data_IF_450348319767
#
_entry.id   IF_450348319767
#
_cell.length_a   1.000
_cell.length_b   1.000
_cell.length_c   1.000
_cell.angle_alpha   90.00
_cell.angle_beta   90.00
_cell.angle_gamma   90.00
#
_symmetry.space_group_name_H-M   'P 1'
#
loop_
_entity.id
_entity.type
_entity.pdbx_description
1 polymer ?
#
# COMPACT_ATOMS: atom_id res chain seq x y z
N UNK A 1 39.99 33.94 -3.17
CA UNK A 1 39.58 33.07 -4.39
C UNK A 1 38.47 32.34 -3.82
N UNK A 2 37.46 32.99 -5.05
CA UNK A 2 35.65 33.06 -4.81
C UNK A 2 35.71 31.25 -4.65
N UNK A 3 34.42 30.82 -4.07
CA UNK A 3 34.05 29.64 -3.34
C UNK A 3 34.11 28.57 -5.43
N UNK A 4 34.82 27.69 -4.85
CA UNK A 4 34.97 27.03 -5.98
C UNK A 4 33.23 26.31 -6.80
N UNK A 5 33.85 26.53 -7.97
CA UNK A 5 32.45 26.43 -9.24
C UNK A 5 31.70 25.26 -8.76
N UNK A 6 32.36 23.82 -8.69
CA UNK A 6 31.73 22.86 -8.18
C UNK A 6 31.50 22.90 -6.84
N UNK A 7 31.82 23.58 -5.78
CA UNK A 7 31.22 23.48 -4.69
C UNK A 7 30.13 24.21 -4.32
N UNK A 8 30.50 25.34 -4.98
CA UNK A 8 28.64 26.53 -5.23
C UNK A 8 27.52 25.45 -6.17
N UNK A 9 28.44 25.03 -7.04
CA UNK A 9 26.86 24.25 -7.56
C UNK A 9 26.67 22.92 -6.90
N UNK A 10 26.72 22.29 -5.93
CA UNK A 10 26.86 21.84 -5.08
C UNK A 10 25.47 21.97 -4.19
N UNK A 11 25.77 23.32 -3.65
CA UNK A 11 24.97 23.67 -3.16
C UNK A 11 23.40 24.10 -3.59
N UNK A 12 23.47 25.42 -4.80
CA UNK A 12 22.61 26.22 -5.49
C UNK A 12 22.34 25.35 -6.60
N UNK A 13 22.93 24.26 -7.41
CA UNK A 13 22.38 23.50 -8.58
C UNK A 13 21.07 23.21 -8.39
N UNK A 14 20.24 22.70 -7.74
CA UNK A 14 18.87 22.70 -7.35
C UNK A 14 18.14 24.00 -8.01
N UNK A 15 18.85 24.51 -7.22
CA UNK A 15 18.17 26.17 -6.98
C UNK A 15 17.69 26.69 -8.19
N UNK A 16 19.20 26.84 -9.09
CA UNK A 16 19.44 27.33 -10.24
C UNK A 16 18.73 26.26 -11.30
N UNK A 17 18.24 25.10 -11.01
CA UNK A 17 17.57 24.17 -11.98
C UNK A 17 15.81 24.61 -11.33
N UNK A 18 15.73 24.56 -10.78
CA UNK A 18 14.47 25.53 -10.05
C UNK A 18 14.28 27.01 -11.19
N UNK A 19 14.97 27.63 -10.47
CA UNK A 19 14.94 28.81 -11.36
C UNK A 19 14.54 28.46 -12.78
N UNK A 20 15.46 27.99 -13.55
CA UNK A 20 15.48 28.06 -14.88
C UNK A 20 14.61 27.27 -15.27
N UNK A 21 13.69 26.40 -14.69
CA UNK A 21 12.33 25.58 -14.81
C UNK A 21 11.13 26.93 -15.52
N UNK A 22 11.19 27.02 -14.29
CA UNK A 22 10.16 28.89 -14.12
C UNK A 22 10.47 29.31 -15.38
N UNK A 23 11.46 30.39 -16.14
CA UNK A 23 12.28 31.05 -16.63
C UNK A 23 12.08 30.81 -17.90
N UNK A 24 12.27 29.62 -18.32
CA UNK A 24 11.86 28.69 -19.30
C UNK A 24 10.59 29.05 -19.59
N UNK A 25 9.56 28.91 -18.99
CA UNK A 25 7.84 28.61 -18.81
C UNK A 25 7.45 29.79 -18.83
N UNK A 26 8.51 31.01 -19.28
CA UNK A 26 7.79 32.64 -19.21
C UNK A 26 7.46 32.96 -17.80
N UNK A 27 6.97 32.27 -17.16
CA UNK A 27 6.48 32.74 -16.06
C UNK A 27 6.78 34.46 -15.21
N UNK A 28 6.19 35.13 -14.90
CA UNK A 28 6.14 36.56 -14.78
C UNK A 28 5.22 36.77 -13.66
N UNK A 29 5.94 37.26 -12.07
CA UNK A 29 5.27 37.65 -10.92
C UNK A 29 6.11 37.89 -10.12
N UNK A 30 5.77 38.47 -9.02
CA UNK A 30 6.37 39.34 -7.98
C UNK A 30 6.79 37.72 -7.18
N UNK A 31 6.56 37.47 -6.78
CA UNK A 31 7.28 36.08 -5.84
C UNK A 31 8.31 35.87 -6.76
N UNK A 32 8.19 36.19 -8.40
CA UNK A 32 8.87 35.12 -9.27
C UNK A 32 10.45 36.16 -9.16
N UNK A 33 10.08 37.50 -9.31
CA UNK A 33 10.81 38.09 -9.40
C UNK A 33 11.79 38.52 -7.91
N UNK A 34 11.28 38.01 -6.76
CA UNK A 34 11.38 37.57 -5.32
C UNK A 34 12.34 36.13 -5.66
N UNK A 35 12.38 35.14 -6.58
CA UNK A 35 13.57 34.39 -6.61
C UNK A 35 14.27 34.82 -7.28
N UNK A 36 14.35 35.47 -8.38
CA UNK A 36 15.60 35.86 -9.08
C UNK A 36 16.62 37.15 -8.22
N UNK A 37 15.64 37.72 -7.41
CA UNK A 37 17.05 38.76 -6.49
C UNK A 37 17.11 37.84 -5.72
N UNK A 38 16.69 36.85 -4.93
CA UNK A 38 17.36 35.81 -3.87
C UNK A 38 18.38 35.37 -4.60
N UNK A 39 17.96 34.42 -5.76
CA UNK A 39 18.82 33.87 -6.73
C UNK A 39 20.20 34.53 -7.32
N UNK A 40 20.57 35.70 -7.27
CA UNK A 40 21.22 36.77 -7.59
C UNK A 40 21.89 36.96 -5.82
N UNK A 41 21.43 37.28 -5.27
CA UNK A 41 22.16 37.51 -3.84
C UNK A 41 22.82 36.15 -3.13
N UNK A 42 22.31 35.23 -3.63
CA UNK A 42 22.80 33.48 -3.27
C UNK A 42 24.23 33.44 -4.41
N UNK A 43 24.24 33.64 -5.52
CA UNK A 43 24.98 33.89 -6.79
C UNK A 43 26.36 34.70 -6.41
N UNK A 44 25.98 36.08 -5.45
CA UNK A 44 27.04 37.20 -5.50
C UNK A 44 27.52 36.82 -4.10
N UNK A 45 27.00 35.99 -3.19
CA UNK A 45 27.68 35.42 -1.83
C UNK A 45 28.33 34.64 -1.90
N UNK A 46 28.51 33.48 -2.98
CA UNK A 46 29.67 32.56 -3.81
C UNK A 46 30.85 33.19 -4.60
N UNK A 47 30.76 34.17 -5.14
CA UNK A 47 31.92 35.52 -5.61
C UNK A 47 32.60 36.15 -4.04
N UNK A 48 31.73 36.43 -3.45
CA UNK A 48 31.89 37.47 -2.27
C UNK A 48 32.88 36.80 -0.97
N UNK A 49 32.87 35.27 -1.11
CA UNK A 49 33.19 34.09 -0.17
C UNK A 49 34.12 33.71 -0.52
N UNK A 50 35.04 33.62 0.54
CA UNK A 50 36.60 32.50 0.33
C UNK A 50 36.48 31.27 0.73
N UNK A 51 35.45 30.80 1.60
CA UNK A 51 35.25 29.30 2.11
C UNK A 51 33.74 29.27 2.08
N UNK A 52 33.65 27.44 1.84
CA UNK A 52 32.39 27.14 2.30
C UNK A 52 31.83 27.05 3.16
N UNK A 53 32.36 27.19 4.24
CA UNK A 53 31.39 27.00 5.42
C UNK A 53 31.02 28.59 6.13
N UNK A 54 31.71 29.77 5.73
CA UNK A 54 31.35 31.32 5.69
C UNK A 54 30.31 31.38 4.69
N UNK A 55 30.21 31.14 3.43
CA UNK A 55 29.30 31.09 2.33
C UNK A 55 27.93 30.45 3.13
N UNK A 56 28.24 28.89 3.34
CA UNK A 56 26.81 28.12 3.65
C UNK A 56 26.36 29.11 5.37
N UNK A 57 27.36 29.57 6.12
CA UNK A 57 26.98 30.33 7.03
C UNK A 57 26.28 31.54 6.71
N UNK A 58 26.42 31.79 5.98
CA UNK A 58 25.94 33.93 5.25
C UNK A 58 24.35 33.56 4.62
N UNK A 59 24.53 31.97 3.74
CA UNK A 59 23.05 31.66 3.00
C UNK A 59 21.86 31.54 4.14
N UNK A 60 22.47 30.68 5.15
CA UNK A 60 21.80 30.54 6.52
C UNK A 60 21.44 31.63 7.59
N UNK A 61 22.29 32.59 7.69
CA UNK A 61 21.78 33.61 8.34
C UNK A 61 21.13 35.29 7.93
N UNK A 62 21.62 34.68 6.03
CA UNK A 62 20.20 35.92 4.92
C UNK A 62 19.15 34.98 4.92
N UNK A 63 18.59 34.00 5.46
CA UNK A 63 17.56 33.01 5.69
C UNK A 63 17.35 33.21 3.81
N UNK A 64 18.21 33.11 3.04
CA UNK A 64 17.75 33.07 1.72
C UNK A 64 17.51 31.68 0.81
N UNK A 65 18.33 30.52 1.42
CA UNK A 65 17.34 29.57 1.47
C UNK A 65 15.68 28.89 1.24
N UNK A 66 15.28 29.50 2.29
CA UNK A 66 13.76 30.23 2.91
C UNK A 66 13.27 30.75 1.94
N UNK A 67 13.35 31.99 2.25
CA UNK A 67 13.18 33.21 1.09
C UNK A 67 12.63 32.24 -0.77
N UNK A 68 13.78 32.14 -0.86
CA UNK A 68 13.67 31.25 -2.32
C UNK A 68 13.03 30.16 -1.91
N UNK A 69 12.88 29.45 -1.18
CA UNK A 69 12.09 28.21 -1.09
C UNK A 69 10.34 28.69 -1.02
N UNK A 70 9.92 29.88 -0.01
CA UNK A 70 8.62 30.35 -0.34
C UNK A 70 8.21 30.60 -1.28
N UNK A 71 9.43 31.62 -2.20
CA UNK A 71 8.86 32.24 -3.42
C UNK A 71 8.61 31.55 -4.62
N UNK A 72 9.52 30.09 -4.55
CA UNK A 72 8.58 29.38 -5.58
C UNK A 72 7.74 28.29 -5.25
N UNK A 73 7.30 28.28 -3.72
CA UNK A 73 6.16 27.86 -3.39
C UNK A 73 5.00 28.43 -3.51
N UNK A 74 5.18 30.23 -4.01
CA UNK A 74 4.07 31.14 -4.21
C UNK A 74 4.13 31.23 -5.28
N UNK A 75 4.93 31.15 -6.04
CA UNK A 75 5.40 31.21 -7.60
C UNK A 75 4.36 29.98 -8.38
N UNK A 76 4.51 28.81 -7.65
CA UNK A 76 3.63 27.63 -7.65
C UNK A 76 2.40 27.89 -7.66
N UNK A 77 1.95 28.03 -6.51
CA UNK A 77 0.47 28.47 -6.06
C UNK A 77 0.32 29.25 -7.07
N UNK A 78 0.54 30.02 -7.32
CA UNK A 78 -0.03 31.44 -8.06
C UNK A 78 -0.02 30.79 -9.75
N UNK A 79 0.51 29.86 -10.12
CA UNK A 79 0.63 29.09 -11.15
C UNK A 79 -0.75 28.16 -11.23
N UNK A 80 -0.80 27.25 -10.34
CA UNK A 80 -1.62 26.31 -10.11
C UNK A 80 -3.61 27.05 -9.91
N UNK A 81 -3.49 28.63 -9.54
CA UNK A 81 -4.43 29.66 -9.05
C UNK A 81 -4.64 29.92 -10.65
N UNK A 82 -3.80 30.18 -11.36
CA UNK A 82 -4.10 31.26 -12.36
C UNK A 82 -4.76 30.10 -13.34
N UNK A 83 -3.92 28.65 -13.97
CA UNK A 83 -4.71 27.68 -14.54
C UNK A 83 -6.29 27.05 -14.37
N UNK A 84 -6.61 27.32 -12.89
CA UNK A 84 -7.72 26.71 -12.45
C UNK A 84 -8.59 28.16 -12.36
N UNK A 85 -7.95 29.06 -12.50
CA UNK A 85 -9.09 30.51 -12.10
C UNK A 85 -9.86 31.23 -13.54
N UNK A 86 -9.38 30.95 -14.83
CA UNK A 86 -9.88 31.40 -15.62
C UNK A 86 -10.94 30.45 -16.55
N UNK A 87 -11.85 30.93 -16.86
CA UNK A 87 -13.18 30.14 -17.75
C UNK A 87 -12.52 29.03 -18.45
N UNK A 88 -12.55 27.90 -18.07
CA UNK A 88 -11.50 26.90 -18.49
C UNK A 88 -10.80 25.66 -17.33
N UNK A 89 -10.71 26.22 -16.73
CA UNK A 89 -10.06 25.50 -14.89
C UNK A 89 -11.10 24.16 -14.84
N UNK A 90 -12.67 24.40 -15.08
CA UNK A 90 -13.03 22.97 -14.80
C UNK A 90 -12.68 21.87 -16.32
N UNK A 91 -12.56 22.57 -17.35
CA UNK A 91 -12.67 21.38 -18.52
C UNK A 91 -10.78 21.01 -18.30
N UNK A 92 -10.44 21.76 -17.85
CA UNK A 92 -8.99 21.41 -17.87
C UNK A 92 -8.80 20.52 -16.59
N UNK A 93 -9.46 20.72 -15.26
CA UNK A 93 -9.16 19.37 -14.48
C UNK A 93 -10.11 18.21 -14.64
N UNK A 94 -11.08 17.82 -15.66
CA UNK A 94 -11.95 17.39 -16.40
C UNK A 94 -11.05 16.45 -17.11
N UNK A 95 -9.74 17.16 -17.82
CA UNK A 95 -9.01 16.50 -18.98
C UNK A 95 -7.84 15.60 -18.21
N UNK A 96 -7.26 16.27 -17.15
CA UNK A 96 -6.39 15.95 -16.31
C UNK A 96 -6.63 14.49 -15.31
N UNK A 97 -7.82 14.67 -15.13
CA UNK A 97 -8.66 13.59 -14.67
C UNK A 97 -8.81 12.63 -15.30
N UNK A 98 -9.20 12.72 -16.40
CA UNK A 98 -9.64 11.87 -17.39
C UNK A 98 -8.15 10.51 -18.04
N UNK A 99 -7.11 11.75 -17.82
CA UNK A 99 -5.94 11.11 -17.91
C UNK A 99 -5.39 10.51 -17.26
N UNK A 100 -5.75 10.58 -15.80
CA UNK A 100 -5.19 9.86 -14.93
C UNK A 100 -5.78 8.75 -14.32
N UNK A 101 -7.16 8.48 -15.16
CA UNK A 101 -7.45 7.13 -15.23
C UNK A 101 -7.33 6.76 -16.43
N UNK A 102 -7.36 7.17 -16.92
CA UNK A 102 -6.56 6.25 -18.28
C UNK A 102 -5.56 6.10 -18.12
N UNK A 103 -4.48 6.66 -17.38
CA UNK A 103 -2.94 6.43 -17.08
C UNK A 103 -3.10 5.16 -15.89
N UNK A 104 -4.13 4.84 -14.80
CA UNK A 104 -4.54 4.24 -14.13
C UNK A 104 -4.91 2.36 -14.70
N UNK A 105 -5.64 3.21 -15.74
CA UNK A 105 -5.47 1.46 -16.69
C UNK A 105 -4.68 0.61 -17.17
N UNK A 106 -3.40 1.38 -17.85
CA UNK A 106 -2.60 1.49 -18.07
C UNK A 106 -1.45 0.99 -17.17
N UNK A 107 -1.80 1.45 -16.03
CA UNK A 107 -1.13 0.64 -14.52
C UNK A 107 -1.21 -0.19 -14.49
N UNK A 108 -2.44 -0.85 -14.53
CA UNK A 108 -3.15 -1.81 -13.26
C UNK A 108 -2.45 -3.34 -14.67
N UNK A 109 -2.47 -2.62 -15.70
CA UNK A 109 -1.86 -3.91 -16.83
C UNK A 109 -1.17 -5.07 -16.65
N UNK A 110 -1.15 -5.88 -16.00
CA UNK A 110 -0.70 -7.12 -15.53
C UNK A 110 -1.23 -7.63 -14.23
N UNK A 111 -1.67 -6.81 -13.26
CA UNK A 111 -2.37 -7.40 -11.87
C UNK A 111 -3.55 -8.24 -12.28
N UNK A 112 -3.46 -8.93 -11.60
CA UNK A 112 -4.51 -10.26 -11.64
C UNK A 112 -6.08 -10.11 -11.78
N UNK A 113 -6.34 -9.04 -11.00
CA UNK A 113 -7.26 -8.36 -10.50
C UNK A 113 -7.51 -7.52 -11.79
N UNK A 114 -7.34 -7.30 -12.84
CA UNK A 114 -7.48 -5.96 -14.02
C UNK A 114 -8.55 -6.23 -14.92
N UNK A 115 -9.35 -6.81 -15.10
CA UNK A 115 -10.84 -7.08 -15.74
C UNK A 115 -11.77 -6.57 -14.47
N UNK A 116 -11.77 -7.04 -12.98
CA UNK A 116 -12.30 -6.43 -12.26
C UNK A 116 -12.48 -4.70 -12.24
N UNK A 117 -10.74 -4.58 -12.22
CA UNK A 117 -10.76 -3.35 -11.54
C UNK A 117 -11.07 -2.13 -12.57
N UNK A 118 -11.15 -2.53 -13.98
CA UNK A 118 -10.88 -1.66 -15.12
C UNK A 118 -12.74 -1.50 -15.37
N UNK A 119 -13.49 -2.19 -14.63
CA UNK A 119 -14.72 -1.76 -15.22
C UNK A 119 -15.49 -0.80 -14.60
N UNK A 120 -15.01 -0.07 -13.35
CA UNK A 120 -15.48 0.89 -12.56
C UNK A 120 -14.90 1.90 -12.82
N UNK A 121 -13.79 2.43 -13.48
CA UNK A 121 -12.52 3.31 -13.75
C UNK A 121 -13.49 3.52 -15.81
N UNK A 122 -13.55 2.53 -16.07
CA UNK A 122 -14.17 2.74 -17.80
C UNK A 122 -15.91 3.29 -17.43
N UNK A 123 -16.56 3.11 -16.84
CA UNK A 123 -17.39 3.72 -16.33
C UNK A 123 -17.62 5.16 -15.65
N UNK A 124 -16.40 5.57 -14.98
CA UNK A 124 -15.66 6.85 -14.87
C UNK A 124 -15.28 7.41 -16.09
N UNK A 125 -14.86 6.67 -16.99
CA UNK A 125 -14.39 7.75 -17.65
C UNK A 125 -15.26 8.02 -18.81
N UNK A 126 -16.40 6.96 -19.06
CA UNK A 126 -17.65 7.56 -20.05
C UNK A 126 -18.42 8.20 -19.31
N UNK A 127 -18.82 8.39 -17.64
CA UNK A 127 -19.32 9.54 -17.32
C UNK A 127 -18.40 10.91 -17.87
N UNK A 128 -17.29 11.04 -17.42
CA UNK A 128 -16.31 12.22 -17.97
C UNK A 128 -16.80 12.66 -19.19
N UNK A 129 -16.67 11.54 -20.03
CA UNK A 129 -16.76 11.72 -21.52
C UNK A 129 -17.96 12.39 -21.92
N UNK A 130 -18.91 12.04 -21.13
CA UNK A 130 -20.18 12.26 -21.70
C UNK A 130 -20.92 13.97 -21.89
N UNK A 131 -19.93 14.75 -21.65
CA UNK A 131 -19.99 15.99 -21.50
C UNK A 131 -20.68 17.08 -20.30
N UNK A 132 -20.23 16.75 -19.10
CA UNK A 132 -20.96 16.83 -18.10
C UNK A 132 -19.87 17.77 -17.47
N UNK A 133 -20.13 19.06 -16.55
CA UNK A 133 -19.23 19.73 -15.63
C UNK A 133 -18.39 19.16 -14.69
N UNK A 134 -17.35 19.40 -14.57
CA UNK A 134 -16.42 18.78 -13.20
C UNK A 134 -16.87 18.52 -11.67
N UNK A 135 -17.85 19.57 -11.49
CA UNK A 135 -18.66 19.45 -10.39
C UNK A 135 -19.73 18.51 -10.19
N UNK A 136 -20.17 18.35 -11.35
CA UNK A 136 -21.90 17.15 -11.63
C UNK A 136 -20.81 16.06 -11.68
N UNK A 137 -19.85 15.73 -12.30
CA UNK A 137 -19.04 14.64 -12.23
C UNK A 137 -18.64 13.88 -11.08
N UNK A 138 -18.03 14.64 -10.23
CA UNK A 138 -17.53 14.45 -8.98
C UNK A 138 -18.63 13.53 -8.03
N UNK A 139 -19.75 14.22 -8.04
CA UNK A 139 -21.13 14.35 -6.89
C UNK A 139 -21.88 12.69 -8.25
N UNK A 140 -22.05 12.62 -9.08
CA UNK A 140 -22.30 12.00 -9.69
C UNK A 140 -21.70 10.70 -9.43
N UNK A 141 -19.96 10.79 -9.30
CA UNK A 141 -19.07 9.40 -9.15
C UNK A 141 -19.22 9.07 -7.57
N UNK A 142 -19.80 9.85 -6.69
CA UNK A 142 -19.89 9.69 -5.09
C UNK A 142 -21.49 9.28 -5.36
N UNK A 143 -22.28 9.61 -6.28
CA UNK A 143 -23.51 9.14 -5.61
C UNK A 143 -23.63 7.54 -6.44
N UNK A 144 -23.03 7.65 -7.56
CA UNK A 144 -22.91 6.02 -8.24
C UNK A 144 -21.74 5.05 -7.17
N UNK A 145 -21.44 5.33 -5.92
CA UNK A 145 -20.61 4.66 -5.56
C UNK A 145 -18.99 4.42 -6.00
N UNK A 146 -18.68 4.52 -7.19
CA UNK A 146 -17.56 4.31 -8.02
C UNK A 146 -16.06 4.06 -7.26
N UNK A 147 -16.29 5.25 -6.66
CA UNK A 147 -15.01 5.20 -5.61
C UNK A 147 -14.76 4.82 -5.00
N UNK A 148 -15.88 4.38 -4.09
CA UNK A 148 -16.10 2.98 -3.05
C UNK A 148 -15.47 1.51 -3.68
N UNK A 149 -16.39 1.51 -4.94
CA UNK A 149 -15.79 0.10 -5.41
C UNK A 149 -14.26 0.33 -6.09
N UNK A 150 -14.33 0.98 -6.04
CA UNK A 150 -12.19 1.48 -6.15
C UNK A 150 -11.38 1.52 -5.05
N UNK A 151 -11.99 1.87 -3.99
CA UNK A 151 -11.61 0.89 -3.07
C UNK A 151 -11.09 -0.32 -2.37
N UNK A 152 -11.86 -1.36 -3.39
CA UNK A 152 -11.07 -2.70 -2.92
C UNK A 152 -12.33 -3.54 -2.48
N UNK A 153 -13.40 -3.53 -2.61
CA UNK A 153 -14.79 -3.96 -1.87
C UNK A 153 -14.66 -5.79 -2.89
N UNK A 154 -14.62 -5.67 -4.05
CA UNK A 154 -14.74 -6.40 -5.30
C UNK A 154 -13.44 -7.55 -4.78
N UNK A 155 -12.16 -7.04 -4.37
CA UNK A 155 -10.28 -7.39 -3.97
C UNK A 155 -10.98 -8.05 -2.52
N UNK A 156 -11.69 -7.71 -1.51
CA UNK A 156 -11.94 -8.07 -0.54
C UNK A 156 -12.92 -9.36 -0.51
N UNK A 157 -13.70 -9.38 -1.32
CA UNK A 157 -14.65 -10.43 -1.36
C UNK A 157 -13.72 -11.70 -1.86
N UNK A 158 -13.08 -11.42 -3.47
CA UNK A 158 -12.59 -12.46 -3.83
C UNK A 158 -11.30 -13.08 -3.12
N UNK A 159 -10.76 -12.47 -2.22
CA UNK A 159 -10.04 -12.86 -1.54
C UNK A 159 -10.89 -13.74 -0.38
N UNK A 160 -11.83 -13.27 0.29
CA UNK A 160 -12.36 -14.30 1.15
C UNK A 160 -12.86 -15.76 0.43
N UNK A 161 -13.55 -15.45 -0.77
CA UNK A 161 -13.56 -16.95 -1.72
C UNK A 161 -12.60 -17.64 -1.66
N UNK A 162 -11.22 -17.22 -2.05
CA UNK A 162 -10.22 -18.05 -2.24
C UNK A 162 -9.87 -18.45 -0.89
N UNK A 163 -9.86 -17.79 0.24
CA UNK A 163 -9.40 -18.38 1.22
C UNK A 163 -10.16 -19.46 1.92
N UNK A 164 -11.80 -19.38 2.04
CA UNK A 164 -12.52 -20.54 1.71
C UNK A 164 -12.04 -21.80 0.93
N UNK A 165 -11.70 -21.71 -0.30
CA UNK A 165 -11.11 -22.73 -1.43
C UNK A 165 -10.34 -23.31 -1.04
N UNK A 166 -9.41 -22.83 -0.39
CA UNK A 166 -8.23 -23.13 0.07
C UNK A 166 -8.30 -23.81 1.66
N UNK A 167 -9.22 -23.52 2.38
CA UNK A 167 -9.62 -24.69 3.51
C UNK A 167 -9.95 -25.66 2.90
N UNK A 168 -11.22 -25.17 2.43
CA UNK A 168 -11.91 -26.93 1.70
C UNK A 168 -11.07 -27.36 0.68
N UNK A 169 -9.85 -27.11 0.14
CA UNK A 169 -8.94 -28.23 -0.24
C UNK A 169 -7.98 -28.52 0.42
N UNK A 170 -7.70 -28.32 1.99
CA UNK A 170 -7.43 -28.68 3.00
C UNK A 170 -8.03 -29.21 4.12
N UNK A 171 -9.34 -30.03 3.82
CA UNK A 171 -10.27 -30.64 4.33
C UNK A 171 -10.16 -29.47 6.32
N UNK A 172 -10.17 -28.57 6.39
CA UNK A 172 -10.26 -27.63 7.40
C UNK A 172 -11.64 -27.31 8.06
N UNK A 173 -12.74 -28.10 8.35
CA UNK A 173 -13.82 -28.24 8.44
C UNK A 173 -14.73 -26.69 9.13
N UNK A 174 -13.47 -26.11 10.16
CA UNK A 174 -13.64 -25.08 10.85
C UNK A 174 -13.40 -23.74 10.60
N UNK A 175 -12.24 -23.66 9.71
CA UNK A 175 -11.96 -22.65 8.92
C UNK A 175 -12.96 -22.78 7.45
N UNK A 176 -13.04 -23.42 6.79
CA UNK A 176 -14.82 -22.71 6.19
C UNK A 176 -15.43 -22.37 6.74
N UNK A 177 -16.15 -22.84 7.86
CA UNK A 177 -17.50 -22.40 8.41
C UNK A 177 -16.97 -21.02 8.44
N UNK A 178 -16.18 -20.82 9.05
CA UNK A 178 -15.62 -19.12 9.71
C UNK A 178 -15.48 -18.67 8.27
N UNK A 179 -15.28 -19.12 7.30
CA UNK A 179 -14.86 -18.13 5.97
C UNK A 179 -16.34 -17.58 5.19
N UNK A 180 -16.89 -18.57 5.66
CA UNK A 180 -18.45 -19.36 4.57
C UNK A 180 -19.22 -17.48 5.29
N UNK A 181 -18.84 -17.71 7.47
CA UNK A 181 -19.93 -16.73 7.99
C UNK A 181 -19.24 -14.97 7.90
N UNK A 182 -17.89 -15.22 7.15
CA UNK A 182 -17.27 -13.51 6.75
C UNK A 182 -17.66 -13.13 5.64
N UNK A 183 -18.09 -14.14 4.55
CA UNK A 183 -18.69 -13.95 3.16
C UNK A 183 -20.06 -13.84 3.51
N UNK A 184 -20.79 -14.53 4.16
CA UNK A 184 -22.27 -13.99 4.39
C UNK A 184 -22.34 -12.37 5.04
N UNK A 185 -21.56 -12.31 6.42
CA UNK A 185 -21.52 -10.78 6.78
C UNK A 185 -21.07 -10.00 5.66
N UNK A 186 -19.92 -10.40 4.62
CA UNK A 186 -19.79 -8.87 3.66
C UNK A 186 -21.19 -8.89 2.59
N UNK A 187 -21.86 -10.04 2.02
CA UNK A 187 -22.53 -9.85 1.36
C UNK A 187 -24.03 -8.97 2.06
N UNK A 188 -24.26 -9.47 3.48
CA UNK A 188 -25.18 -8.86 4.02
C UNK A 188 -24.89 -7.08 3.98
N UNK A 189 -23.66 -6.93 4.40
CA UNK A 189 -23.06 -5.30 4.17
C UNK A 189 -23.71 -4.73 3.34
N UNK A 190 -22.68 -4.98 2.04
CA UNK A 190 -22.68 -4.83 0.61
C UNK A 190 -24.69 -4.81 0.69
N UNK A 191 -25.39 -5.68 0.77
CA UNK A 191 -26.81 -5.72 0.47
C UNK A 191 -27.65 -4.31 1.19
N UNK A 192 -27.24 -3.66 2.54
CA UNK A 192 -27.23 -2.96 3.31
C UNK A 192 -26.98 -1.70 2.71
N UNK A 193 -26.03 -1.79 2.08
CA UNK A 193 -24.89 -0.09 1.77
C UNK A 193 -26.28 0.62 0.09
N UNK A 194 -26.45 1.70 -0.15
CA UNK A 194 -26.75 2.39 -1.19
C UNK A 194 -26.04 1.98 -2.26
N UNK A 195 -24.78 1.36 -2.61
CA UNK A 195 -24.25 1.27 -3.34
C UNK A 195 -23.45 -0.05 -3.29
N UNK A 196 -24.16 -1.06 -3.16
CA UNK A 196 -24.04 -2.18 -2.94
C UNK A 196 -22.28 -2.67 -2.44
N UNK A 197 -21.62 -1.83 -1.68
CA UNK A 197 -20.39 -1.67 -1.54
C UNK A 197 -20.77 -1.83 0.01
N UNK A 198 -19.95 -2.45 0.78
CA UNK A 198 -19.92 -3.37 2.28
C UNK A 198 -19.19 -1.77 3.11
N UNK A 199 -19.25 -1.33 4.01
CA UNK A 199 -18.58 -0.55 5.45
C UNK A 199 -17.52 -1.31 5.01
N UNK A 200 -16.14 -0.91 4.85
CA UNK A 200 -14.61 -1.56 5.64
C UNK A 200 -14.47 -1.77 6.70
N UNK A 201 -14.95 0.02 7.71
CA UNK A 201 -15.08 -0.54 9.20
C UNK A 201 -15.94 -1.69 9.63
N UNK A 202 -16.98 -1.64 9.62
CA UNK A 202 -18.30 -2.44 9.97
C UNK A 202 -17.74 -3.63 9.44
N UNK A 203 -17.44 -3.87 8.34
CA UNK A 203 -17.09 -5.17 8.06
C UNK A 203 -16.06 -5.91 8.73
N UNK A 204 -14.67 -4.90 9.10
CA UNK A 204 -13.45 -5.31 9.58
C UNK A 204 -14.07 -5.38 11.14
N UNK A 205 -14.57 -5.27 11.84
CA UNK A 205 -15.39 -5.38 13.45
C UNK A 205 -16.24 -6.15 13.28
N UNK A 206 -16.86 -7.00 12.60
CA UNK A 206 -17.31 -8.02 12.50
C UNK A 206 -16.34 -9.35 12.32
N UNK A 207 -15.95 -9.33 11.25
CA UNK A 207 -15.04 -10.49 11.12
C UNK A 207 -13.98 -10.43 11.59
N UNK A 208 -13.40 -9.30 13.01
CA UNK A 208 -12.87 -9.73 13.76
C UNK A 208 -13.74 -10.08 14.95
N UNK A 209 -14.87 -10.40 15.18
CA UNK A 209 -15.84 -11.22 16.11
C UNK A 209 -16.21 -12.49 15.18
N UNK A 210 -16.26 -12.53 14.29
CA UNK A 210 -16.56 -13.83 14.11
C UNK A 210 -14.87 -14.89 14.19
N UNK A 211 -14.06 -13.85 14.00
CA UNK A 211 -12.76 -14.72 13.70
C UNK A 211 -12.13 -15.09 15.48
N UNK A 212 -12.96 -14.46 16.35
CA UNK A 212 -12.43 -14.68 17.39
C UNK A 212 -13.13 -15.68 18.39
N UNK A 213 -14.26 -15.60 18.12
CA UNK A 213 -15.74 -16.78 18.13
C UNK A 213 -14.73 -18.09 17.48
N UNK A 214 -14.11 -18.01 16.46
CA UNK A 214 -13.78 -19.65 16.07
C UNK A 214 -12.32 -19.94 16.36
N UNK A 215 -11.72 -18.78 16.97
CA UNK A 215 -10.08 -19.01 17.65
C UNK A 215 -10.22 -20.38 18.15
N UNK A 216 -10.80 -20.25 19.29
CA UNK A 216 -10.61 -21.62 20.69
C UNK A 216 -11.49 -22.51 20.21
N UNK A 217 -12.64 -22.37 18.90
CA UNK A 217 -12.84 -24.10 18.74
C UNK A 217 -11.63 -24.28 17.37
N UNK A 218 -11.00 -23.71 16.31
CA UNK A 218 -9.74 -24.39 15.98
C UNK A 218 -8.83 -24.85 16.50
N UNK A 219 -8.42 -24.19 17.37
CA UNK A 219 -7.31 -24.25 18.25
C UNK A 219 -7.97 -26.23 19.33
N UNK A 220 -8.66 -25.91 19.46
CA UNK A 220 -9.16 -27.11 20.24
C UNK A 220 -9.44 -28.45 19.33
N UNK A 221 -9.82 -27.88 18.33
CA UNK A 221 -9.54 -29.09 17.00
C UNK A 221 -8.37 -29.49 16.57
N UNK A 222 -7.45 -28.71 16.79
CA UNK A 222 -5.93 -28.83 16.11
C UNK A 222 -5.12 -29.51 17.08
N UNK A 223 -5.46 -28.94 18.80
CA UNK A 223 -5.11 -30.02 19.64
C UNK A 223 -5.58 -31.73 19.12
N UNK A 224 -6.84 -31.80 19.14
CA UNK A 224 -7.16 -32.69 19.26
C UNK A 224 -6.96 -33.56 17.80
N UNK A 225 -7.25 -33.16 16.94
CA UNK A 225 -5.73 -33.99 15.38
C UNK A 225 -4.69 -34.13 15.77
N UNK A 226 -3.91 -33.12 16.61
CA UNK A 226 -2.41 -33.65 17.28
C UNK A 226 -2.15 -34.51 17.97
N UNK A 227 -3.52 -35.12 18.99
CA UNK A 227 -3.39 -36.01 20.02
C UNK A 227 -3.71 -37.41 19.06
N UNK A 228 -4.66 -37.31 18.30
CA UNK A 228 -4.55 -38.55 17.10
C UNK A 228 -3.43 -39.27 16.64
N UNK A 229 -2.99 -38.00 15.65
CA UNK A 229 -1.42 -38.28 15.38
C UNK A 229 -0.70 -38.61 15.83
N UNK A 230 -0.51 -38.30 17.24
CA UNK A 230 0.54 -38.64 18.09
C UNK A 230 0.03 -40.43 18.79
N UNK A 231 -1.00 -40.65 18.84
CA UNK A 231 -1.65 -41.76 19.07
C UNK A 231 -1.18 -43.03 18.09
N UNK A 232 -1.15 -42.53 16.88
CA UNK A 232 -1.31 -43.11 15.54
C UNK A 232 0.72 -43.54 15.92
N UNK A 233 0.88 -42.65 16.16
CA UNK A 233 2.76 -42.65 15.78
C UNK A 233 2.91 -43.61 17.17
N UNK A 234 2.42 -43.73 18.28
CA UNK A 234 2.48 -44.52 19.64
C UNK A 234 2.21 -45.94 19.39
N UNK A 235 1.56 -46.08 18.15
CA UNK A 235 1.04 -47.67 17.91
C UNK A 235 2.02 -47.92 16.76
N UNK A 236 2.63 -47.57 16.45
CA UNK A 236 3.58 -47.46 15.37
C UNK A 236 4.71 -47.85 15.99
N UNK A 237 4.97 -47.26 16.81
CA UNK A 237 6.39 -47.29 17.96
C UNK A 237 6.09 -48.56 18.28
N UNK A 238 4.63 -48.44 18.96
CA UNK A 238 4.93 -50.17 19.73
C UNK A 238 5.04 -51.43 18.69
N UNK A 239 4.40 -51.60 17.67
CA UNK A 239 4.16 -52.18 16.73
C UNK A 239 5.70 -52.44 16.21
N UNK A 240 6.66 -51.77 15.71
CA UNK A 240 7.93 -51.91 15.69
C UNK A 240 9.19 -52.04 16.59
N UNK A 241 8.63 -52.10 17.80
CA UNK A 241 9.08 -52.18 19.04
C UNK A 241 9.20 -54.19 18.96
N UNK A 242 8.55 -54.31 18.38
CA UNK A 242 8.54 -56.08 18.21
C UNK A 242 9.16 -56.80 16.95
N UNK A 243 9.53 -55.66 16.50
CA UNK A 243 10.67 -56.14 15.39
C UNK A 243 11.81 -56.55 15.18
N UNK A 244 12.24 -57.49 14.96
CA UNK A 244 13.74 -57.89 15.56
C UNK A 244 14.95 -56.41 14.97
N UNK A 245 14.60 -55.48 14.15
CA UNK A 245 15.49 -54.14 13.59
C UNK A 245 15.28 -53.42 15.06
N UNK A 246 14.39 -53.26 16.36
CA UNK A 246 14.20 -52.73 17.34
C UNK A 246 15.61 -52.49 18.65
N UNK A 247 16.41 -53.50 18.59
CA UNK A 247 17.20 -53.18 19.10
C UNK A 247 18.66 -51.56 18.43
N UNK A 248 18.64 -51.97 17.85
CA UNK A 248 19.53 -50.97 16.68
C UNK A 248 18.87 -49.59 15.98
N UNK A 249 17.46 -49.35 16.31
CA UNK A 249 16.39 -48.66 15.80
C UNK A 249 16.78 -47.06 16.62
N UNK A 250 17.34 -46.09 16.41
CA UNK A 250 17.83 -45.19 16.78
C UNK A 250 16.55 -44.60 18.08
N UNK A 251 15.12 -45.01 17.97
CA UNK A 251 14.20 -44.34 18.67
C UNK A 251 14.37 -45.25 20.05
N UNK A 252 15.19 -46.45 20.58
CA UNK A 252 15.81 -47.36 21.51
C UNK A 252 16.60 -47.21 21.73
N UNK A 253 18.17 -47.02 21.19
CA UNK A 253 18.96 -47.28 21.42
C UNK A 253 19.48 -46.68 22.39
N UNK A 254 20.26 -47.08 23.59
CA UNK A 254 20.79 -46.40 24.28
C UNK A 254 22.48 -46.33 24.38
N UNK A 255 22.96 -45.23 24.28
CA UNK A 255 24.16 -45.31 24.42
C UNK A 255 24.94 -45.89 25.86
N UNK A 256 24.00 -46.87 27.08
CA UNK A 256 24.07 -47.23 27.72
C UNK A 256 24.56 -48.36 27.84
N UNK A 257 23.93 -49.26 26.95
CA UNK A 257 23.88 -50.75 26.58
C UNK A 257 23.04 -51.19 26.35
N UNK A 258 22.69 -52.52 25.72
CA UNK A 258 21.72 -53.25 25.60
C UNK A 258 20.94 -53.28 26.39
N UNK A 259 21.25 -53.90 27.50
CA UNK A 259 20.11 -53.80 28.94
C UNK A 259 19.47 -52.90 28.84
N UNK A 260 19.62 -51.10 28.68
CA UNK A 260 19.41 -50.33 28.82
C UNK A 260 18.15 -49.66 27.63
N UNK A 261 18.44 -50.18 26.42
CA UNK A 261 18.30 -50.42 25.07
C UNK A 261 16.89 -51.46 25.48
N UNK A 262 16.58 -52.72 25.71
CA UNK A 262 15.62 -53.63 25.44
C UNK A 262 14.54 -52.89 26.74
N UNK A 263 15.08 -51.94 28.39
CA UNK A 263 14.05 -51.36 29.06
C UNK A 263 13.53 -50.42 28.43
N UNK A 264 13.89 -49.63 27.27
CA UNK A 264 13.17 -48.64 26.62
C UNK A 264 12.04 -49.16 25.49
N UNK A 265 12.84 -50.37 24.71
CA UNK A 265 11.79 -51.18 24.19
C UNK A 265 10.45 -51.88 25.10
N UNK A 266 10.56 -52.33 26.25
CA UNK A 266 9.34 -52.84 27.04
C UNK A 266 8.90 -51.57 27.46
N UNK A 267 9.02 -49.98 27.41
CA UNK A 267 8.26 -49.12 27.72
C UNK A 267 7.60 -48.11 27.33
N UNK A 268 7.81 -48.80 25.54
CA UNK A 268 6.96 -48.08 24.38
C UNK A 268 5.56 -48.92 24.42
#
# INVERSE_FOLDING_TARGET
>A
MPVDKEMADTILGTFRKMFKELEDKGITGESFQTMRTTMDRMEKLALETNDVSEFTAKLTTENLFLEFSNAYTETMTALAKGEYSEAGGDELLMEKTLEAYEQSIENLKGNPNYEKLKAPIEELIELGKSGISYPVFLRMAEEQGLYQTLQGDIVVRDAILSDKMFCELLHLPLEVEKHEKILKKHDELASQSPFNVADIFQFELERQKIEWDYTPRINQWNLISRLWEKMIDNVYDWLDSFGSFAPKDERWISRRGIAQTMRNIKRT
#
